data_IF_884074235623
#
_entry.id   IF_884074235623
#
_cell.length_a   1.000
_cell.length_b   1.000
_cell.length_c   1.000
_cell.angle_alpha   90.00
_cell.angle_beta   90.00
_cell.angle_gamma   90.00
#
_symmetry.space_group_name_H-M   'P 1'
#
loop_
_entity.id
_entity.type
_entity.pdbx_description
1 polymer ?
#
# COMPACT_ATOMS: atom_id res chain seq x y z
N UNK A 1 11.37 -18.99 -2.84
CA UNK A 1 10.46 -20.57 -2.99
C UNK A 1 10.55 -21.54 -1.85
N UNK A 2 11.62 -21.42 -1.08
CA UNK A 2 11.68 -21.78 0.02
C UNK A 2 10.36 -22.87 0.70
N UNK A 3 9.83 -21.76 1.13
CA UNK A 3 8.32 -22.50 1.58
C UNK A 3 7.68 -22.76 0.67
N UNK A 4 7.38 -23.40 -0.30
CA UNK A 4 6.74 -23.99 -1.13
C UNK A 4 7.51 -25.17 -2.11
N UNK A 5 9.05 -25.60 -1.53
CA UNK A 5 9.82 -26.50 -1.35
C UNK A 5 9.65 -27.53 -1.17
N UNK A 6 9.45 -27.31 0.22
CA UNK A 6 9.21 -28.41 1.77
C UNK A 6 7.70 -29.26 0.92
N UNK A 7 7.01 -28.35 -0.02
CA UNK A 7 5.58 -29.40 -0.36
C UNK A 7 5.72 -29.52 -2.12
N UNK A 8 6.97 -29.40 -2.13
CA UNK A 8 7.65 -30.27 -3.65
C UNK A 8 6.54 -29.34 -4.26
N UNK A 9 6.24 -27.96 -4.62
CA UNK A 9 5.27 -27.35 -5.30
C UNK A 9 6.20 -26.45 -6.23
N UNK A 10 7.24 -26.55 -6.82
CA UNK A 10 7.74 -25.77 -7.67
C UNK A 10 7.00 -25.19 -9.21
N UNK A 11 6.45 -25.47 -9.25
CA UNK A 11 5.88 -24.96 -10.73
C UNK A 11 4.32 -24.12 -10.03
N UNK A 12 5.30 -22.77 -10.11
CA UNK A 12 4.85 -21.58 -9.43
C UNK A 12 5.10 -20.21 -10.59
N UNK A 13 4.32 -20.01 -11.61
CA UNK A 13 4.91 -18.46 -11.99
C UNK A 13 4.49 -17.24 -11.51
N UNK A 14 5.33 -16.57 -11.89
CA UNK A 14 5.60 -15.04 -11.69
C UNK A 14 6.69 -14.68 -10.94
N UNK A 15 7.23 -13.38 -11.14
CA UNK A 15 8.66 -12.51 -10.59
C UNK A 15 8.50 -11.33 -9.87
N UNK A 16 9.24 -10.75 -9.40
CA UNK A 16 9.01 -8.98 -9.03
C UNK A 16 8.43 -8.75 -10.26
N UNK A 17 7.84 -7.33 -9.76
CA UNK A 17 6.94 -6.72 -10.74
C UNK A 17 7.82 -5.12 -9.81
N UNK A 18 8.28 -3.94 -10.53
CA UNK A 18 9.17 -2.88 -10.24
C UNK A 18 8.65 -1.78 -10.49
N UNK A 19 7.98 -1.05 -9.76
CA UNK A 19 8.15 0.51 -10.19
C UNK A 19 7.61 1.29 -9.25
N UNK A 20 8.67 1.88 -8.20
CA UNK A 20 8.79 2.37 -7.45
C UNK A 20 7.14 1.97 -6.15
N UNK A 21 6.49 2.52 -5.17
CA UNK A 21 5.28 2.28 -4.64
C UNK A 21 3.81 1.38 -5.83
N UNK A 22 4.33 1.08 -7.04
CA UNK A 22 3.07 0.99 -8.02
C UNK A 22 3.12 -0.66 -8.11
N UNK A 23 4.76 -1.39 -7.96
CA UNK A 23 4.53 -2.95 -8.33
C UNK A 23 3.70 -3.81 -7.39
N UNK A 24 3.19 -3.37 -6.87
CA UNK A 24 2.34 -4.09 -5.67
C UNK A 24 1.04 -4.34 -6.34
N UNK A 25 0.54 -3.27 -7.23
CA UNK A 25 -0.89 -3.20 -8.00
C UNK A 25 -0.09 -3.89 -9.57
N UNK A 26 0.95 -3.69 -9.78
CA UNK A 26 1.10 -4.33 -10.98
C UNK A 26 0.93 -6.08 -11.14
N UNK A 27 1.79 -6.65 -9.90
CA UNK A 27 1.74 -7.70 -9.37
C UNK A 27 0.08 -8.33 -8.94
N UNK A 28 -0.31 -7.68 -8.38
CA UNK A 28 -2.34 -7.72 -8.29
C UNK A 28 -2.53 -7.56 -9.31
N UNK A 29 -2.46 -6.99 -10.62
CA UNK A 29 -3.36 -7.10 -11.64
C UNK A 29 -2.40 -7.98 -12.97
N UNK A 30 -1.53 -8.39 -12.81
CA UNK A 30 -0.68 -9.57 -13.13
C UNK A 30 -1.66 -10.85 -12.83
N UNK A 31 -1.60 -10.68 -11.57
CA UNK A 31 -2.37 -11.99 -10.36
C UNK A 31 -3.94 -12.46 -10.98
N UNK A 32 -4.72 -11.46 -10.90
CA UNK A 32 -6.25 -11.28 -11.60
C UNK A 32 -5.70 -11.88 -13.27
N UNK A 33 -5.14 -11.40 -13.99
CA UNK A 33 -5.17 -11.20 -15.57
C UNK A 33 -4.91 -12.87 -15.68
N UNK A 34 -3.94 -13.52 -14.72
CA UNK A 34 -3.16 -14.88 -14.96
C UNK A 34 -4.59 -15.73 -14.74
N UNK A 35 -5.65 -15.20 -13.54
CA UNK A 35 -6.71 -16.01 -13.38
C UNK A 35 -7.70 -16.06 -14.19
N UNK A 36 -7.68 -14.96 -14.66
CA UNK A 36 -8.69 -14.42 -15.81
C UNK A 36 -8.66 -15.59 -17.26
N UNK A 37 -7.42 -15.71 -17.35
CA UNK A 37 -6.28 -16.19 -18.79
C UNK A 37 -6.62 -17.67 -19.32
N UNK A 38 -6.31 -18.35 -20.31
CA UNK A 38 -6.17 -19.56 -20.64
C UNK A 38 -5.28 -20.56 -20.18
N UNK A 39 -4.23 -19.90 -19.68
CA UNK A 39 -3.34 -20.67 -18.60
C UNK A 39 -2.95 -20.93 -17.19
N UNK A 40 -4.71 -20.50 -16.66
CA UNK A 40 -4.96 -20.50 -15.54
C UNK A 40 -5.21 -22.24 -15.38
N UNK A 41 -4.47 -22.73 -14.13
CA UNK A 41 -4.48 -23.99 -14.08
C UNK A 41 -5.46 -24.49 -12.78
N UNK A 42 -6.12 -23.36 -12.70
CA UNK A 42 -7.33 -23.50 -10.95
C UNK A 42 -6.86 -23.53 -10.15
N UNK A 43 -5.34 -22.75 -9.86
CA UNK A 43 -4.38 -22.64 -8.13
C UNK A 43 -4.76 -21.70 -7.96
N UNK A 44 -4.77 -20.94 -6.94
CA UNK A 44 -4.75 -19.72 -6.21
C UNK A 44 -3.60 -19.24 -6.62
N UNK A 45 -3.58 -17.43 -7.16
CA UNK A 45 -2.68 -16.81 -7.22
C UNK A 45 -2.41 -16.06 -6.12
N UNK A 46 -0.73 -15.82 -5.51
CA UNK A 46 -0.49 -15.21 -4.80
C UNK A 46 0.34 -13.96 -4.38
N UNK A 47 -0.55 -12.98 -4.06
CA UNK A 47 0.46 -11.26 -4.36
C UNK A 47 1.20 -11.57 -2.73
N UNK A 48 2.40 -10.63 -3.08
CA UNK A 48 2.90 -10.04 -2.02
C UNK A 48 3.84 -8.91 -2.63
N UNK A 49 2.91 -7.67 -1.27
CA UNK A 49 3.85 -6.29 -1.53
C UNK A 49 4.86 -6.10 -0.29
N UNK A 50 5.97 -5.88 -0.51
CA UNK A 50 6.85 -5.78 0.30
C UNK A 50 8.02 -4.49 0.42
N UNK A 51 7.92 -3.86 1.49
CA UNK A 51 9.03 -2.58 1.38
C UNK A 51 9.80 -2.36 2.42
N UNK A 52 11.11 -1.71 2.94
CA UNK A 52 11.15 -0.95 4.22
C UNK A 52 11.28 0.32 3.51
N UNK A 53 10.58 1.23 3.44
CA UNK A 53 10.83 2.38 3.46
C UNK A 53 11.89 3.49 4.55
N UNK A 54 12.91 3.95 4.00
CA UNK A 54 13.94 4.61 4.89
C UNK A 54 14.79 5.56 3.86
N UNK A 55 15.24 6.65 5.00
CA UNK A 55 15.50 8.17 4.18
C UNK A 55 16.50 8.25 4.96
N UNK A 56 17.53 9.00 4.72
CA UNK A 56 18.79 9.54 4.62
C UNK A 56 18.53 10.73 5.86
N UNK A 57 19.01 11.27 6.13
CA UNK A 57 19.03 12.24 7.32
C UNK A 57 18.11 13.75 6.77
N UNK A 58 17.33 14.08 7.68
CA UNK A 58 16.62 15.19 7.05
C UNK A 58 14.85 15.04 7.01
N UNK A 59 14.04 16.11 6.12
CA UNK A 59 12.71 16.25 6.52
C UNK A 59 11.95 14.80 5.54
N UNK A 60 12.56 14.01 5.28
CA UNK A 60 11.80 12.99 4.79
C UNK A 60 12.14 11.36 5.56
N UNK A 61 13.47 11.65 6.54
CA UNK A 61 12.78 10.71 7.28
C UNK A 61 11.39 10.04 8.52
N UNK A 62 11.31 11.32 8.69
CA UNK A 62 9.75 10.96 9.50
C UNK A 62 8.90 10.24 8.81
N UNK A 63 8.63 10.37 7.47
CA UNK A 63 7.65 9.69 6.34
C UNK A 63 8.00 8.29 6.01
N UNK A 64 9.36 7.48 6.96
CA UNK A 64 9.37 5.92 6.80
C UNK A 64 8.36 5.68 7.53
N UNK A 65 9.30 4.12 6.95
CA UNK A 65 8.02 2.81 7.62
C UNK A 65 8.29 1.34 6.98
N UNK A 66 7.46 0.14 7.52
CA UNK A 66 7.91 -1.10 6.82
C UNK A 66 7.15 -1.92 7.07
N UNK A 67 6.35 -2.99 5.93
CA UNK A 67 5.78 -3.81 5.82
C UNK A 67 5.55 -4.43 4.63
N UNK A 68 4.60 -5.50 4.74
CA UNK A 68 4.27 -6.70 3.92
C UNK A 68 2.85 -6.68 4.18
N UNK A 69 2.20 -6.78 3.13
CA UNK A 69 1.12 -7.51 2.79
C UNK A 69 1.36 -9.03 1.67
N UNK A 70 0.43 -9.99 1.92
CA UNK A 70 -0.13 -10.90 1.16
C UNK A 70 -1.16 -10.80 0.98
N UNK A 71 -1.71 -11.15 -0.41
CA UNK A 71 -3.11 -11.43 -0.83
C UNK A 71 -3.60 -12.68 -1.59
N UNK A 72 -4.34 -13.21 -1.40
CA UNK A 72 -5.03 -14.92 -1.66
C UNK A 72 -5.35 -14.17 -3.15
N UNK A 73 -5.54 -14.35 -4.36
CA UNK A 73 -6.13 -13.94 -5.50
C UNK A 73 -6.90 -15.63 -6.01
N UNK A 74 -8.22 -15.56 -6.33
CA UNK A 74 -9.10 -16.53 -6.89
C UNK A 74 -10.38 -16.26 -7.86
N UNK A 75 -11.46 -17.05 -7.85
CA UNK A 75 -12.50 -16.65 -8.69
C UNK A 75 -13.31 -16.99 -7.25
N UNK A 76 -14.85 -16.27 -7.15
CA UNK A 76 -15.78 -16.20 -6.17
C UNK A 76 -14.95 -15.30 -4.94
N UNK A 77 -14.39 -14.38 -5.20
CA UNK A 77 -13.85 -13.46 -3.51
C UNK A 77 -15.10 -12.66 -3.19
N UNK A 78 -14.85 -12.06 -1.93
CA UNK A 78 -15.24 -11.68 -1.18
C UNK A 78 -14.82 -10.00 -1.72
N UNK A 79 -13.92 -9.78 -2.43
CA UNK A 79 -13.77 -8.77 -2.87
C UNK A 79 -13.44 -8.77 -4.25
N UNK A 80 -14.03 -7.98 -5.41
CA UNK A 80 -13.99 -8.60 -6.43
C UNK A 80 -14.13 -7.39 -7.20
N UNK A 81 -12.72 -7.76 -8.80
CA UNK A 81 -12.58 -6.49 -9.38
C UNK A 81 -13.71 -6.07 -9.67
N UNK A 82 -13.71 -5.03 -10.31
CA UNK A 82 -14.38 -4.28 -11.46
C UNK A 82 -13.93 -3.94 -12.31
N UNK A 83 -13.08 -5.18 -13.34
CA UNK A 83 -12.40 -5.08 -14.30
C UNK A 83 -12.52 -4.18 -15.29
N UNK A 84 -13.74 -3.81 -15.45
CA UNK A 84 -14.23 -2.38 -16.55
C UNK A 84 -13.62 -0.94 -16.03
N UNK A 85 -14.05 -0.63 -14.58
CA UNK A 85 -13.44 0.78 -13.90
C UNK A 85 -12.27 0.84 -13.55
N UNK A 86 -11.16 1.24 -14.73
CA UNK A 86 -9.93 1.47 -13.92
C UNK A 86 -9.10 2.64 -15.49
N UNK A 87 -8.50 3.45 -14.42
CA UNK A 87 -7.77 4.47 -15.21
C UNK A 87 -6.14 4.81 -14.81
N UNK A 88 -5.65 4.37 -16.06
CA UNK A 88 -3.88 4.48 -15.58
C UNK A 88 -3.60 5.61 -16.24
N UNK A 89 -2.34 6.07 -15.83
CA UNK A 89 -1.52 7.38 -16.24
C UNK A 89 -0.34 6.55 -15.93
N UNK A 90 0.92 6.72 -17.13
CA UNK A 90 2.14 6.68 -16.71
C UNK A 90 2.77 7.76 -17.54
N UNK A 91 4.01 7.95 -16.92
CA UNK A 91 4.58 9.49 -18.17
C UNK A 91 6.35 9.15 -17.32
N UNK A 92 7.44 9.75 -18.11
CA UNK A 92 8.44 9.68 -17.66
C UNK A 92 8.52 10.94 -16.69
N UNK A 93 9.18 11.32 -15.64
CA UNK A 93 9.48 12.28 -14.52
C UNK A 93 10.56 11.52 -13.59
N UNK A 94 11.33 12.65 -13.11
CA UNK A 94 12.28 12.30 -11.89
C UNK A 94 12.00 12.90 -10.85
N UNK A 95 10.26 12.85 -10.30
CA UNK A 95 10.08 13.06 -8.97
C UNK A 95 10.74 12.52 -7.27
N UNK A 96 10.91 11.16 -7.77
CA UNK A 96 11.24 10.51 -6.55
C UNK A 96 12.26 9.02 -7.29
N UNK A 97 13.04 8.92 -7.24
CA UNK A 97 14.30 7.64 -7.80
C UNK A 97 15.47 7.08 -6.79
N UNK A 98 15.57 6.00 -7.49
CA UNK A 98 17.30 5.53 -6.82
C UNK A 98 18.46 4.99 -7.38
N UNK A 99 19.02 6.80 -7.93
CA UNK A 99 20.47 6.38 -9.20
C UNK A 99 21.05 5.74 -8.18
N UNK A 100 21.50 5.91 -6.76
CA UNK A 100 22.63 5.42 -6.27
C UNK A 100 22.50 4.07 -5.77
N UNK A 101 22.82 3.11 -6.38
CA UNK A 101 22.97 1.39 -6.22
C UNK A 101 23.40 1.36 -5.14
N UNK A 102 24.12 1.93 -4.65
CA UNK A 102 25.52 1.62 -3.14
C UNK A 102 24.56 2.00 -2.04
N UNK A 103 23.58 3.01 -2.25
CA UNK A 103 22.90 3.59 -1.04
C UNK A 103 21.06 3.56 -1.15
N UNK A 104 20.69 3.15 -0.08
CA UNK A 104 19.02 2.76 0.76
C UNK A 104 18.51 4.05 0.00
N UNK A 105 19.19 5.21 0.04
CA UNK A 105 18.36 6.59 0.26
C UNK A 105 17.03 6.68 -1.61
N UNK A 106 16.67 7.18 -1.31
CA UNK A 106 16.32 8.11 -2.94
C UNK A 106 16.69 9.14 -3.10
N UNK A 107 16.85 9.45 -4.38
CA UNK A 107 17.27 11.19 -4.90
C UNK A 107 15.90 11.54 -5.07
N UNK A 108 15.04 12.43 -4.32
CA UNK A 108 13.70 13.14 -3.89
C UNK A 108 13.49 14.60 -4.43
N UNK A 109 12.63 15.27 -5.20
CA UNK A 109 12.24 16.82 -5.64
C UNK A 109 10.93 16.13 -4.75
N UNK A 110 11.37 16.54 -3.29
CA UNK A 110 9.68 16.84 -2.74
C UNK A 110 8.28 17.78 -3.37
N UNK A 111 8.75 18.36 -4.05
CA UNK A 111 7.39 19.69 -4.66
C UNK A 111 7.18 18.73 -6.24
N UNK A 112 8.30 18.52 -6.60
CA UNK A 112 7.62 17.79 -7.76
C UNK A 112 6.62 16.44 -7.67
N UNK A 113 7.20 15.64 -6.52
CA UNK A 113 6.55 14.51 -6.34
C UNK A 113 4.82 15.03 -5.84
N UNK A 114 4.28 15.72 -5.08
CA UNK A 114 3.51 16.20 -4.70
C UNK A 114 2.46 16.91 -5.91
N UNK A 115 2.93 17.43 -6.97
CA UNK A 115 2.34 17.55 -8.38
C UNK A 115 2.25 16.63 -9.04
N UNK A 116 3.46 15.39 -9.40
CA UNK A 116 3.33 14.50 -10.18
C UNK A 116 2.24 13.54 -9.41
N UNK A 117 2.01 13.52 -8.39
CA UNK A 117 1.18 12.43 -7.91
C UNK A 117 -0.38 12.93 -8.23
N UNK A 118 -0.50 14.54 -7.71
CA UNK A 118 -1.90 15.20 -8.32
C UNK A 118 -2.76 15.28 -9.27
N UNK A 119 -1.31 15.03 -10.38
CA UNK A 119 -0.96 15.55 -11.82
C UNK A 119 -1.59 13.94 -12.35
N UNK A 120 -1.08 12.89 -11.91
CA UNK A 120 -1.17 11.07 -11.93
C UNK A 120 -2.74 10.65 -11.18
N UNK A 121 -3.57 11.21 -10.30
CA UNK A 121 -4.66 11.19 -9.78
C UNK A 121 -5.55 11.76 -10.57
N UNK A 122 -5.44 13.17 -11.07
CA UNK A 122 -6.48 13.90 -12.31
C UNK A 122 -6.22 12.99 -12.78
N UNK A 123 -5.75 12.60 -13.95
CA UNK A 123 -5.47 11.76 -15.19
C UNK A 123 -5.93 10.12 -14.46
N UNK A 124 -5.56 9.55 -14.00
CA UNK A 124 -6.77 8.01 -13.34
C UNK A 124 -7.71 8.68 -13.24
N UNK A 125 -8.04 9.43 -12.05
CA UNK A 125 -9.44 9.73 -12.28
C UNK A 125 -10.41 10.14 -13.69
N UNK A 126 -9.78 11.10 -14.53
CA UNK A 126 -10.41 11.54 -15.64
C UNK A 126 -10.97 10.27 -16.34
N UNK A 127 -9.93 9.39 -16.39
CA UNK A 127 -9.85 7.71 -17.32
C UNK A 127 -10.78 6.62 -16.77
N UNK A 128 -10.96 6.88 -15.24
CA UNK A 128 -11.89 5.78 -14.74
C UNK A 128 -13.64 6.42 -14.75
N UNK A 129 -13.77 7.95 -14.69
CA UNK A 129 -14.97 8.38 -14.95
C UNK A 129 -15.31 8.24 -16.30
N UNK A 130 -14.44 8.52 -17.39
CA UNK A 130 -14.71 8.26 -18.88
C UNK A 130 -15.29 6.62 -19.01
N UNK A 131 -14.62 5.59 -18.54
CA UNK A 131 -15.08 4.18 -18.54
C UNK A 131 -16.17 3.88 -17.78
N UNK A 132 -16.54 4.39 -16.42
CA UNK A 132 -17.54 4.36 -15.96
C UNK A 132 -18.68 4.57 -16.74
N UNK A 133 -18.52 6.15 -17.11
CA UNK A 133 -19.80 6.70 -17.93
C UNK A 133 -20.13 5.88 -19.23
N UNK A 134 -19.02 5.36 -19.87
CA UNK A 134 -19.33 4.28 -21.28
C UNK A 134 -20.13 3.12 -20.58
N UNK A 135 -19.98 2.51 -19.58
CA UNK A 135 -20.73 0.91 -18.71
C UNK A 135 -21.77 1.43 -18.52
N UNK A 136 -21.93 2.69 -17.65
CA UNK A 136 -23.31 2.95 -16.75
C UNK A 136 -24.16 3.41 -17.50
N UNK A 137 -23.49 5.08 -18.61
CA UNK A 137 -24.12 5.71 -18.92
C UNK A 137 -24.74 6.53 -17.87
N UNK A 138 -23.99 7.05 -16.87
CA UNK A 138 -24.12 8.10 -16.14
C UNK A 138 -22.98 8.32 -15.67
N UNK A 139 -22.80 9.71 -15.50
CA UNK A 139 -21.45 10.66 -15.07
C UNK A 139 -21.02 9.86 -13.47
N UNK A 140 -19.39 9.55 -13.62
CA UNK A 140 -18.87 9.50 -11.86
C UNK A 140 -18.40 10.31 -11.50
N UNK A 141 -19.03 9.89 -9.55
CA UNK A 141 -18.69 11.38 -9.11
C UNK A 141 -18.09 10.55 -7.70
N UNK A 142 -17.33 11.46 -6.79
CA UNK A 142 -16.99 10.69 -5.41
C UNK A 142 -18.50 10.67 -4.57
N UNK A 143 -19.96 10.77 -4.90
CA UNK A 143 -20.76 9.80 -4.58
C UNK A 143 -21.03 8.41 -4.41
N UNK A 144 -20.57 8.08 -6.13
CA UNK A 144 -21.01 6.39 -6.67
C UNK A 144 -20.02 5.84 -6.20
N UNK A 145 -19.25 6.38 -5.33
CA UNK A 145 -18.31 4.75 -4.24
C UNK A 145 -18.31 5.73 -2.74
N UNK A 146 -18.82 4.21 -1.85
CA UNK A 146 -18.42 4.22 -0.30
C UNK A 146 -17.50 4.65 -0.07
N UNK A 147 -16.24 4.14 -0.26
CA UNK A 147 -14.91 4.83 -0.01
C UNK A 147 -13.60 4.69 -0.88
N UNK A 148 -13.04 5.65 -0.54
CA UNK A 148 -11.85 5.52 -1.46
C UNK A 148 -10.59 5.78 -0.81
N UNK A 149 -9.61 4.44 -0.98
CA UNK A 149 -8.49 4.28 -0.17
C UNK A 149 -6.89 4.56 -1.21
N UNK A 150 -6.26 5.26 -1.23
CA UNK A 150 -5.17 5.83 -1.42
C UNK A 150 -3.79 5.42 -0.92
N UNK A 151 -2.82 4.79 -2.35
CA UNK A 151 -1.56 5.21 -1.69
C UNK A 151 -1.18 6.51 -0.41
N UNK A 152 -0.47 5.99 0.50
CA UNK A 152 -0.72 6.35 1.61
C UNK A 152 0.97 6.99 2.19
N UNK A 153 2.01 7.56 1.71
CA UNK A 153 2.74 7.84 1.90
C UNK A 153 3.06 8.73 3.44
N UNK A 154 2.21 9.43 3.55
CA UNK A 154 1.85 10.03 4.71
C UNK A 154 0.57 10.50 4.54
N UNK A 155 -0.20 10.90 5.83
CA UNK A 155 -1.76 11.09 5.86
C UNK A 155 -1.75 12.45 5.23
N UNK A 156 -1.20 13.40 5.63
CA UNK A 156 -1.25 14.72 4.73
C UNK A 156 -2.08 14.81 3.32
N UNK A 157 -1.06 13.98 2.57
CA UNK A 157 -1.39 13.67 1.41
C UNK A 157 -2.75 13.10 0.71
N UNK A 158 -3.03 12.09 1.46
CA UNK A 158 -4.24 11.64 1.23
C UNK A 158 -5.13 12.52 1.66
N UNK A 159 -5.14 13.25 2.70
CA UNK A 159 -6.51 14.45 2.39
C UNK A 159 -6.17 15.08 1.38
N UNK A 160 -5.59 15.79 0.75
CA UNK A 160 -5.54 16.51 -0.38
C UNK A 160 -5.95 16.03 -1.37
N UNK A 161 -5.46 14.57 -1.74
CA UNK A 161 -5.47 13.81 -2.69
C UNK A 161 -7.50 13.45 -2.79
N UNK A 162 -8.25 13.14 -1.60
CA UNK A 162 -9.69 13.12 -1.68
C UNK A 162 -10.44 14.51 -1.85
N UNK A 163 -9.66 15.35 -1.53
CA UNK A 163 -10.09 17.21 -1.78
C UNK A 163 -9.76 17.30 -3.16
N UNK A 164 -8.53 16.83 -4.12
CA UNK A 164 -8.80 17.12 -5.11
C UNK A 164 -9.59 16.20 -6.00
N UNK A 165 -10.22 15.42 -5.74
CA UNK A 165 -11.05 14.72 -6.35
C UNK A 165 -12.88 15.46 -6.42
N UNK A 166 -12.75 16.20 -4.79
CA UNK A 166 -13.62 16.85 -4.75
C UNK A 166 -13.80 17.99 -6.06
N UNK A 167 -12.62 18.81 -6.57
CA UNK A 167 -12.26 19.57 -7.22
C UNK A 167 -12.18 19.35 -8.60
N UNK A 168 -12.00 18.35 -9.16
CA UNK A 168 -12.06 17.34 -10.44
C UNK A 168 -13.80 17.52 -10.82
N UNK A 169 -15.05 16.87 -9.30
CA UNK A 169 -16.03 16.86 -9.48
C UNK A 169 -16.87 18.10 -9.80
N UNK A 170 -16.14 18.97 -8.79
CA UNK A 170 -16.68 20.76 -9.10
C UNK A 170 -16.16 21.13 -10.45
N UNK A 171 -14.75 20.82 -11.46
CA UNK A 171 -14.71 21.49 -12.87
C UNK A 171 -15.29 20.40 -13.77
N UNK A 172 -16.25 19.25 -13.33
CA UNK A 172 -16.70 18.77 -14.46
C UNK A 172 -18.26 18.75 -14.31
N UNK A 173 -18.60 19.41 -13.36
CA UNK A 173 -20.04 20.13 -12.76
C UNK A 173 -20.83 18.96 -12.31
N UNK A 174 -20.51 17.54 -11.73
CA UNK A 174 -20.82 16.82 -11.04
C UNK A 174 -21.85 16.82 -9.75
N UNK A 175 -22.72 16.25 -10.15
CA UNK A 175 -23.94 16.44 -8.71
C UNK A 175 -23.68 16.24 -7.85
N UNK A 176 -22.37 15.58 -6.92
CA UNK A 176 -21.75 15.68 -6.08
C UNK A 176 -21.47 16.60 -5.32
N UNK A 177 -21.39 17.96 -6.10
CA UNK A 177 -20.66 18.84 -5.44
C UNK A 177 -21.84 19.95 -5.05
N UNK A 178 -21.70 20.12 -3.44
CA UNK A 178 -22.89 20.99 -3.41
C UNK A 178 -22.82 22.16 -3.65
N UNK A 179 -24.33 23.06 -2.85
CA UNK A 179 -23.96 24.30 -3.83
C UNK A 179 -22.92 25.16 -2.91
N UNK A 180 -22.70 25.04 -1.82
CA UNK A 180 -22.01 25.73 -1.08
C UNK A 180 -20.40 25.53 -1.23
N UNK A 181 -20.13 24.11 -2.02
CA UNK A 181 -18.84 23.79 -1.95
C UNK A 181 -18.84 24.90 -3.49
N UNK A 182 -19.64 24.81 -4.72
CA UNK A 182 -19.58 25.51 -5.80
C UNK A 182 -19.07 27.00 -5.25
N UNK A 183 -20.06 27.83 -4.95
CA UNK A 183 -19.64 28.94 -4.62
C UNK A 183 -18.48 29.48 -4.09
N UNK A 184 -17.54 27.95 -2.89
CA UNK A 184 -16.78 28.67 -2.64
C UNK A 184 -14.78 28.06 -3.46
N UNK A 185 -15.43 27.16 -4.34
CA UNK A 185 -14.24 26.49 -5.45
C UNK A 185 -14.38 27.65 -6.96
N UNK A 186 -15.62 28.23 -7.08
CA UNK A 186 -15.75 29.12 -8.41
C UNK A 186 -14.81 30.21 -8.42
N UNK A 187 -14.23 31.27 -7.82
CA UNK A 187 -12.68 31.68 -7.80
C UNK A 187 -11.60 30.88 -8.34
N UNK A 188 -11.55 29.61 -8.22
CA UNK A 188 -10.84 28.71 -8.50
C UNK A 188 -10.90 28.19 -10.07
N UNK A 189 -11.64 28.50 -10.58
CA UNK A 189 -12.39 27.60 -11.71
C UNK A 189 -11.62 27.38 -13.02
N UNK A 190 -10.83 28.40 -13.09
CA UNK A 190 -10.03 28.94 -14.46
C UNK A 190 -8.55 28.08 -14.35
N UNK A 191 -8.03 28.17 -12.60
CA UNK A 191 -6.83 27.30 -12.28
C UNK A 191 -6.77 25.89 -12.76
N UNK A 192 -5.53 26.02 -13.86
CA UNK A 192 -5.11 24.48 -14.40
C UNK A 192 -3.94 24.31 -14.10
N UNK A 193 -3.73 22.89 -14.72
CA UNK A 193 -2.06 22.05 -14.54
C UNK A 193 -1.85 22.98 -13.19
N UNK A 194 -0.23 23.05 -13.57
CA UNK A 194 0.65 23.39 -12.13
C UNK A 194 0.48 24.60 -11.28
N UNK A 195 -0.51 25.49 -11.90
CA UNK A 195 -1.51 26.68 -10.83
C UNK A 195 -1.87 26.03 -9.86
N UNK A 196 -3.05 25.32 -10.30
CA UNK A 196 -3.74 24.48 -9.54
C UNK A 196 -2.85 23.37 -8.29
N UNK A 197 -1.77 22.93 -8.93
CA UNK A 197 -1.36 21.56 -8.14
C UNK A 197 -0.40 22.47 -6.69
N UNK A 198 0.22 24.13 -7.44
CA UNK A 198 0.65 24.70 -6.17
C UNK A 198 0.12 25.71 -5.41
N UNK A 199 -1.63 26.13 -5.88
CA UNK A 199 -2.47 27.12 -4.97
C UNK A 199 -2.91 26.07 -3.84
N UNK A 200 -2.22 26.87 -2.88
CA UNK A 200 -2.63 26.67 -1.41
C UNK A 200 -3.93 27.34 -0.95
N UNK A 201 -4.68 28.29 -1.21
CA UNK A 201 -5.79 28.43 -1.34
C UNK A 201 -6.67 27.14 -1.76
N UNK A 202 -6.82 27.30 -3.11
CA UNK A 202 -7.13 26.13 -3.55
C UNK A 202 -7.51 24.51 -2.96
N UNK A 203 -6.35 24.51 -2.67
CA UNK A 203 -6.09 23.10 -1.70
C UNK A 203 -6.69 23.00 -0.20
N UNK A 204 -6.67 24.58 0.56
CA UNK A 204 -7.48 24.88 1.87
C UNK A 204 -8.77 24.39 1.48
N UNK A 205 -9.67 25.52 0.80
CA UNK A 205 -10.61 25.28 0.58
C UNK A 205 -11.71 23.94 -0.11
N UNK A 206 -10.54 23.31 -0.85
CA UNK A 206 -10.90 22.07 -1.30
C UNK A 206 -11.25 21.25 -0.03
N UNK A 207 -10.15 20.85 0.75
CA UNK A 207 -9.99 20.34 2.33
C UNK A 207 -11.23 20.47 2.84
N UNK A 208 -11.83 21.81 2.97
CA UNK A 208 -12.78 22.47 4.01
C UNK A 208 -13.97 21.96 4.01
N UNK A 209 -14.51 22.04 2.38
CA UNK A 209 -16.02 21.52 1.75
C UNK A 209 -16.06 20.05 1.67
N UNK A 210 -14.68 19.65 1.37
CA UNK A 210 -14.69 18.12 1.03
C UNK A 210 -14.89 17.03 2.50
N UNK A 211 -14.07 17.98 3.66
CA UNK A 211 -14.31 17.14 5.08
C UNK A 211 -15.03 16.48 5.62
N UNK A 212 -16.19 16.83 5.82
CA UNK A 212 -17.49 15.67 5.57
C UNK A 212 -17.08 14.25 4.87
N UNK A 213 -17.69 14.37 3.40
CA UNK A 213 -16.97 13.01 3.08
C UNK A 213 -15.48 12.28 3.07
N UNK A 214 -14.97 13.09 3.23
CA UNK A 214 -13.68 12.68 3.90
C UNK A 214 -13.48 11.67 5.26
N UNK A 215 -14.01 12.40 5.94
CA UNK A 215 -14.28 11.95 7.27
C UNK A 215 -14.98 10.56 7.56
N UNK A 216 -16.01 10.27 6.52
CA UNK A 216 -17.00 8.97 6.17
C UNK A 216 -16.33 8.36 5.02
N UNK A 217 -15.43 8.63 3.99
CA UNK A 217 -15.32 7.59 2.72
C UNK A 217 -13.74 6.89 2.87
N UNK A 218 -12.91 7.87 3.29
CA UNK A 218 -11.58 7.91 3.66
C UNK A 218 -11.13 7.62 4.51
N UNK A 219 -11.42 8.43 5.98
CA UNK A 219 -10.59 8.60 7.32
C UNK A 219 -11.03 7.02 7.89
N UNK A 220 -11.76 6.21 7.80
CA UNK A 220 -11.36 4.61 8.06
C UNK A 220 -10.34 3.94 7.60
N UNK A 221 -10.09 4.21 6.23
CA UNK A 221 -8.69 3.50 5.60
C UNK A 221 -7.36 4.16 6.31
N UNK A 222 -7.06 5.22 6.88
CA UNK A 222 -5.94 6.08 7.20
C UNK A 222 -5.58 5.16 8.73
N UNK A 223 -6.07 4.42 9.70
CA UNK A 223 -4.93 3.64 10.43
C UNK A 223 -3.94 3.28 10.33
N UNK A 224 -3.65 2.29 9.88
CA UNK A 224 -2.29 1.30 9.85
C UNK A 224 -1.51 2.42 9.04
N UNK A 225 -1.99 3.02 8.04
CA UNK A 225 -0.53 4.17 7.73
C UNK A 225 -0.02 5.26 8.60
N UNK A 226 -1.24 5.88 9.16
CA UNK A 226 -0.87 6.77 10.01
C UNK A 226 -0.27 6.00 11.74
N UNK A 227 -0.21 4.99 11.74
CA UNK A 227 0.80 3.99 13.04
C UNK A 227 2.06 3.72 12.77
N UNK A 228 2.12 3.15 11.14
CA UNK A 228 2.98 2.69 10.82
C UNK A 228 4.24 3.52 9.77
N UNK A 229 3.57 4.57 9.22
CA UNK A 229 4.06 4.87 8.39
C UNK A 229 4.17 4.77 6.95
N UNK A 230 5.18 5.16 5.93
CA UNK A 230 5.08 4.80 4.38
C UNK A 230 5.41 3.04 3.94
N UNK A 231 4.95 2.48 3.36
CA UNK A 231 5.10 0.93 3.52
C UNK A 231 5.22 0.40 1.72
N UNK A 232 5.96 1.75 1.17
CA UNK A 232 5.45 1.77 -0.21
C UNK A 232 4.70 0.68 -0.98
N UNK A 233 5.09 -0.38 -1.53
CA UNK A 233 4.40 -1.63 -2.42
C UNK A 233 2.90 -1.37 -1.79
N UNK A 234 3.30 -1.94 -0.04
CA UNK A 234 1.81 -2.55 0.85
C UNK A 234 0.97 -0.80 0.88
N UNK A 235 1.79 -0.17 0.91
CA UNK A 235 0.90 1.18 1.74
C UNK A 235 -0.67 1.31 1.49
N UNK A 236 -1.15 1.02 0.36
CA UNK A 236 -2.44 1.26 -0.73
C UNK A 236 -3.16 0.13 0.32
N UNK A 237 -2.69 -1.41 0.12
CA UNK A 237 -3.38 -2.52 0.87
C UNK A 237 -3.34 -2.67 2.50
N UNK A 238 -2.17 -1.90 2.57
CA UNK A 238 -2.03 -1.48 4.75
C UNK A 238 -3.63 -0.17 4.57
N UNK A 239 -3.76 0.31 3.78
CA UNK A 239 -4.91 1.44 4.09
C UNK A 239 -6.22 0.50 3.72
N UNK A 240 -6.06 -0.22 2.67
CA UNK A 240 -7.36 -1.51 2.28
C UNK A 240 -7.68 -2.02 4.01
N UNK A 241 -6.43 -2.47 4.54
CA UNK A 241 -6.47 -3.68 5.32
C UNK A 241 -7.19 -2.48 6.78
N UNK A 242 -7.01 -1.33 6.72
CA UNK A 242 -7.46 -0.85 7.79
C UNK A 242 -9.03 -0.02 7.43
N UNK A 243 -9.40 -0.30 6.40
CA UNK A 243 -10.95 0.30 6.60
C UNK A 243 -11.29 -1.53 6.49
N UNK A 244 -11.29 -2.57 5.96
CA UNK A 244 -11.86 -3.86 6.18
C UNK A 244 -11.20 -4.18 8.06
N UNK A 245 -10.76 -3.56 8.69
CA UNK A 245 -10.98 -3.51 10.16
C UNK A 245 -11.88 -3.03 10.56
N UNK A 246 -12.18 -1.81 9.92
CA UNK A 246 -12.67 -0.45 10.54
C UNK A 246 -14.22 -0.76 10.10
N UNK A 247 -14.56 -1.47 9.02
CA UNK A 247 -15.86 -1.45 8.25
C UNK A 247 -16.36 -2.84 8.14
N UNK A 248 -15.65 -3.79 8.00
CA UNK A 248 -15.84 -4.87 7.89
C UNK A 248 -17.40 -5.65 7.39
N UNK A 249 -17.65 -5.05 8.46
CA UNK A 249 -19.18 -5.29 8.57
C UNK A 249 -20.70 -4.79 8.21
N UNK A 250 -20.18 -3.79 7.17
CA UNK A 250 -20.80 -2.48 6.66
C UNK A 250 -20.42 -2.63 5.21
N UNK A 251 -19.23 -3.38 4.79
CA UNK A 251 -19.04 -3.47 3.48
C UNK A 251 -19.91 -3.89 2.60
N UNK A 252 -20.33 -4.90 2.86
CA UNK A 252 -21.22 -5.41 2.27
C UNK A 252 -22.23 -4.53 1.00
N UNK A 253 -21.87 -5.19 -0.53
CA UNK A 253 -22.05 -3.95 -1.47
C UNK A 253 -21.73 -3.47 -1.85
N UNK A 254 -20.83 -2.12 -1.15
CA UNK A 254 -20.24 -1.30 -1.29
C UNK A 254 -18.92 -1.35 -2.55
N UNK A 255 -18.47 -0.01 -2.84
CA UNK A 255 -17.54 0.13 -3.79
C UNK A 255 -16.37 0.78 -3.01
N UNK A 256 -15.20 0.44 -3.62
CA UNK A 256 -14.11 1.00 -2.85
C UNK A 256 -13.51 0.93 -4.07
N UNK A 257 -13.39 2.56 -4.51
CA UNK A 257 -12.00 2.73 -5.19
C UNK A 257 -10.98 3.05 -4.57
N UNK A 258 -10.04 2.29 -5.13
CA UNK A 258 -8.36 2.67 -5.23
C UNK A 258 -7.64 3.09 -6.13
N UNK A 259 -6.72 4.17 -5.32
CA UNK A 259 -5.42 4.97 -6.61
C UNK A 259 -4.56 4.83 -5.65
N UNK A 260 -3.80 3.91 -6.48
CA UNK A 260 -2.29 3.47 -6.58
C UNK A 260 -0.83 4.26 -8.07
N UNK A 261 0.15 4.67 -6.52
CA UNK A 261 1.01 5.60 -7.32
C UNK A 261 2.55 5.52 -6.98
N UNK A 262 3.07 5.08 -7.93
CA UNK A 262 4.88 5.06 -7.97
C UNK A 262 5.18 5.84 -8.72
N UNK A 263 6.32 6.59 -8.21
CA UNK A 263 7.09 7.78 -8.77
C UNK A 263 7.84 7.05 -10.03
N UNK A 264 8.15 7.97 -10.52
CA UNK A 264 9.00 7.61 -11.83
C UNK A 264 8.14 8.24 -13.54
N UNK A 265 6.99 7.47 -13.75
CA UNK A 265 5.89 7.37 -12.50
C UNK A 265 4.84 6.98 -13.05
N UNK A 266 4.08 5.86 -12.80
CA UNK A 266 3.47 4.87 -13.30
C UNK A 266 2.08 4.66 -11.44
N UNK A 267 0.73 5.15 -12.43
CA UNK A 267 -0.38 4.82 -11.30
C UNK A 267 -1.94 4.39 -12.07
N UNK A 268 -2.06 4.27 -11.49
CA UNK A 268 -3.91 3.42 -11.15
C UNK A 268 -5.18 3.99 -10.68
N UNK A 269 -5.79 4.30 -10.85
CA UNK A 269 -7.38 4.13 -10.40
C UNK A 269 -7.84 2.89 -10.82
N UNK A 270 -8.39 2.21 -10.00
CA UNK A 270 -9.13 0.96 -9.83
C UNK A 270 -10.19 0.67 -8.75
N UNK A 271 -11.26 -0.07 -9.01
CA UNK A 271 -12.56 0.09 -7.95
C UNK A 271 -12.79 -1.36 -7.54
N UNK A 272 -13.00 -2.13 -6.35
CA UNK A 272 -13.72 -3.42 -5.89
C UNK A 272 -15.25 -3.04 -5.47
N UNK A 273 -16.06 -4.56 -6.10
CA UNK A 273 -16.95 -4.36 -5.44
C UNK A 273 -17.09 -5.25 -4.39
N UNK A 274 -17.75 -4.95 -2.92
CA UNK A 274 -17.32 -6.03 -1.73
C UNK A 274 -18.59 -6.54 -1.64
N UNK A 275 -18.70 -8.42 -1.42
CA UNK A 275 -20.09 -8.85 -0.96
C UNK A 275 -19.19 -9.73 0.18
N UNK A 276 -20.44 -10.42 1.41
CA UNK A 276 -20.03 -11.32 2.17
C UNK A 276 -18.49 -12.26 2.43
N UNK A 277 -19.04 -12.82 1.23
CA UNK A 277 -18.01 -13.98 0.83
C UNK A 277 -18.38 -15.01 1.69
N UNK A 278 -18.00 -16.11 1.73
CA UNK A 278 -17.73 -17.32 2.60
C UNK A 278 -16.66 -17.75 3.45
N UNK A 279 -16.99 -18.05 4.36
CA UNK A 279 -15.44 -19.11 5.13
C UNK A 279 -15.16 -19.75 4.56
N UNK A 280 -13.52 -19.78 4.47
CA UNK A 280 -12.59 -18.78 4.87
C UNK A 280 -12.64 -17.56 4.09
N UNK A 281 -13.09 -17.46 3.12
CA UNK A 281 -13.11 -16.37 2.29
C UNK A 281 -14.11 -14.87 2.93
N UNK A 282 -14.42 -14.40 3.88
CA UNK A 282 -15.82 -13.63 4.18
C UNK A 282 -14.86 -12.49 4.95
N UNK A 283 -15.39 -11.08 4.47
CA UNK A 283 -14.97 -9.95 5.38
C UNK A 283 -14.59 -9.82 6.97
N UNK A 284 -15.59 -10.80 7.29
CA UNK A 284 -15.49 -10.95 8.41
C UNK A 284 -14.38 -11.68 9.07
N UNK A 285 -14.15 -12.63 8.28
CA UNK A 285 -12.71 -13.82 8.54
C UNK A 285 -11.63 -13.19 7.97
N UNK A 286 -11.13 -12.10 7.69
CA UNK A 286 -10.27 -11.65 7.11
C UNK A 286 -10.17 -10.45 8.08
N UNK A 287 -11.01 -9.85 8.75
CA UNK A 287 -10.78 -9.26 9.36
C UNK A 287 -10.14 -9.73 10.52
N UNK A 288 -10.60 -10.54 11.29
CA UNK A 288 -10.11 -11.03 12.43
C UNK A 288 -9.13 -11.97 12.29
N UNK A 289 -8.30 -12.37 11.12
CA UNK A 289 -7.47 -12.90 10.71
C UNK A 289 -6.22 -12.05 10.80
N UNK A 290 -6.43 -11.12 9.98
CA UNK A 290 -5.45 -9.77 9.80
C UNK A 290 -5.29 -9.14 11.34
N UNK A 291 -6.05 -9.27 12.25
CA UNK A 291 -6.14 -9.16 14.51
C UNK A 291 -5.29 -7.53 13.87
N UNK A 292 -5.33 -6.53 13.29
CA UNK A 292 -4.79 -5.24 13.49
C UNK A 292 -4.95 -4.74 14.56
N UNK A 293 -5.88 -4.70 15.42
CA UNK A 293 -5.64 -4.19 17.05
C UNK A 293 -3.99 -4.59 17.90
N UNK A 294 -4.67 -5.87 18.07
CA UNK A 294 -3.51 -6.87 18.71
C UNK A 294 -2.12 -6.66 18.20
N UNK A 295 -1.98 -6.46 17.13
CA UNK A 295 -0.94 -6.61 16.32
C UNK A 295 -0.08 -4.73 16.77
N UNK A 296 -1.30 -3.86 16.55
CA UNK A 296 -0.59 -2.58 17.14
C UNK A 296 -0.55 -2.23 18.37
N UNK A 297 -0.99 -2.93 19.33
CA UNK A 297 -0.82 -2.81 21.09
C UNK A 297 0.80 -4.00 21.16
N UNK A 298 1.05 -4.75 20.42
CA UNK A 298 1.90 -5.97 21.10
C UNK A 298 3.22 -5.16 20.28
N UNK A 299 3.57 -3.60 19.76
CA UNK A 299 4.41 -2.90 19.43
C UNK A 299 5.49 -2.63 20.54
N UNK A 300 6.69 -2.21 20.58
CA UNK A 300 7.55 -2.02 21.02
C UNK A 300 7.79 -0.28 20.60
N UNK A 301 8.00 0.59 21.83
CA UNK A 301 8.39 1.98 21.43
C UNK A 301 9.63 2.15 21.37
N UNK A 302 10.73 2.56 20.49
CA UNK A 302 12.14 2.92 21.13
C UNK A 302 12.24 4.49 20.59
N UNK A 303 13.29 4.76 21.59
CA UNK A 303 13.29 6.46 21.60
C UNK A 303 14.16 7.05 20.30
N UNK A 304 13.78 8.19 20.13
CA UNK A 304 14.39 8.60 18.66
C UNK A 304 15.85 8.21 19.12
N UNK A 305 16.71 8.35 19.90
CA UNK A 305 18.18 7.88 20.10
C UNK A 305 18.72 7.07 19.02
N UNK A 306 17.64 5.66 20.31
CA UNK A 306 17.84 4.66 19.79
C UNK A 306 17.39 4.36 18.55
N UNK A 307 15.88 4.96 17.98
CA UNK A 307 15.81 4.83 16.72
C UNK A 307 16.96 4.91 15.71
N UNK A 308 17.36 5.90 15.57
CA UNK A 308 18.88 6.85 14.68
C UNK A 308 19.71 5.91 14.92
N UNK A 309 20.41 5.41 15.95
CA UNK A 309 21.13 4.43 15.73
C UNK A 309 21.20 3.08 15.12
N UNK A 310 19.44 2.24 15.15
CA UNK A 310 19.22 1.58 14.09
C UNK A 310 19.65 1.93 12.81
N UNK A 311 18.97 3.50 12.50
CA UNK A 311 19.36 3.60 11.28
C UNK A 311 20.66 3.45 10.63
N UNK A 312 21.55 4.18 11.59
CA UNK A 312 22.88 4.25 11.08
C UNK A 312 23.69 2.69 11.21
N UNK A 313 23.10 1.68 11.72
CA UNK A 313 23.58 0.28 11.85
C UNK A 313 23.11 -0.61 10.48
N UNK A 314 21.63 -0.33 10.16
CA UNK A 314 21.14 -0.35 9.01
C UNK A 314 22.11 0.11 7.50
N UNK A 315 22.16 1.55 7.42
CA UNK A 315 23.54 1.82 6.50
C UNK A 315 24.24 0.77 6.69
N UNK A 316 24.73 0.53 6.99
CA UNK A 316 26.52 -0.30 7.49
C UNK A 316 26.09 -1.86 6.96
N UNK A 317 24.76 -2.10 7.15
CA UNK A 317 24.08 -3.39 6.37
C UNK A 317 23.65 -3.25 5.08
N UNK A 318 23.32 -2.24 5.03
CA UNK A 318 22.61 -1.94 3.31
C UNK A 318 24.06 -2.55 2.32
N UNK A 319 23.98 -3.54 1.04
CA UNK A 319 25.08 -4.23 0.82
C UNK A 319 25.83 -4.17 1.12
N UNK A 320 26.28 -4.54 2.46
CA UNK A 320 27.08 -5.67 3.20
C UNK A 320 27.10 -6.99 2.92
N UNK A 321 28.22 -7.91 3.58
CA UNK A 321 28.61 -9.30 3.82
C UNK A 321 29.80 -9.42 4.77
N UNK A 322 29.41 -10.80 5.01
CA UNK A 322 30.20 -11.22 6.18
C UNK A 322 30.14 -11.16 7.10
N UNK A 323 28.52 -10.85 7.86
CA UNK A 323 28.22 -10.54 8.89
C UNK A 323 27.05 -11.31 9.97
N UNK A 324 27.22 -11.38 11.11
CA UNK A 324 26.16 -12.26 12.18
C UNK A 324 25.21 -10.57 12.34
N UNK A 325 23.79 -11.27 12.34
CA UNK A 325 23.32 -10.49 13.44
C UNK A 325 22.68 -10.41 14.54
N UNK A 326 22.49 -9.43 15.42
CA UNK A 326 21.99 -9.76 17.32
C UNK A 326 21.31 -10.86 16.88
N UNK A 327 21.27 -11.74 17.75
CA UNK A 327 20.91 -12.97 18.35
C UNK A 327 19.67 -12.65 19.09
N UNK A 328 19.52 -11.21 19.89
CA UNK A 328 18.47 -10.66 20.20
C UNK A 328 16.83 -10.66 19.64
N UNK A 329 15.97 -12.48 19.83
CA UNK A 329 14.61 -11.64 19.16
C UNK A 329 14.10 -11.45 19.93
N UNK A 330 14.07 -11.17 21.21
CA UNK A 330 13.04 -11.13 22.26
C UNK A 330 11.72 -10.27 21.83
N UNK A 331 12.36 -8.87 20.86
CA UNK A 331 11.23 -7.88 20.38
C UNK A 331 9.79 -8.82 19.21
N UNK A 332 10.57 -9.73 18.85
CA UNK A 332 9.67 -9.86 17.97
C UNK A 332 9.01 -11.21 18.42
N UNK A 333 7.38 -11.18 17.55
CA UNK A 333 6.60 -12.27 17.83
C UNK A 333 6.81 -13.58 17.36
N UNK A 334 6.31 -14.61 18.25
CA UNK A 334 6.76 -16.03 17.69
C UNK A 334 6.04 -16.51 16.33
N UNK A 335 6.99 -17.01 15.47
CA UNK A 335 6.52 -17.27 14.52
C UNK A 335 7.22 -16.60 13.36
N UNK A 336 8.01 -15.27 13.66
CA UNK A 336 8.48 -14.09 13.05
C UNK A 336 9.75 -14.72 12.37
N UNK A 337 9.74 -14.60 10.96
CA UNK A 337 10.96 -14.98 10.18
C UNK A 337 11.97 -13.51 10.43
N UNK A 338 13.65 -13.91 10.77
CA UNK A 338 14.57 -12.94 10.97
C UNK A 338 15.96 -13.43 10.18
N UNK A 339 16.78 -12.41 9.88
CA UNK A 339 18.02 -12.79 9.32
C UNK A 339 18.88 -13.10 9.89
N UNK A 340 19.81 -14.08 10.12
CA UNK A 340 20.61 -14.74 10.92
C UNK A 340 22.03 -14.15 10.62
N UNK A 341 22.40 -14.29 9.31
CA UNK A 341 23.39 -13.79 8.78
C UNK A 341 23.74 -13.38 7.24
N UNK A 342 24.35 -12.87 6.87
CA UNK A 342 24.83 -12.73 5.75
C UNK A 342 26.26 -13.32 5.40
N UNK A 343 26.31 -14.39 4.54
CA UNK A 343 28.32 -14.63 4.16
C UNK A 343 28.88 -13.96 3.48
N UNK A 344 30.22 -13.83 3.22
CA UNK A 344 31.25 -13.85 2.55
C UNK A 344 30.62 -13.27 1.18
N UNK A 345 29.84 -14.64 0.32
CA UNK A 345 29.21 -14.47 -1.01
C UNK A 345 28.02 -14.14 -1.36
N UNK A 346 27.57 -13.27 -0.38
CA UNK A 346 25.69 -12.67 -0.24
C UNK A 346 25.04 -13.21 0.45
N UNK A 347 25.42 -14.64 0.21
CA UNK A 347 23.96 -15.41 0.66
C UNK A 347 23.18 -15.30 1.99
N UNK A 348 21.90 -15.03 2.06
CA UNK A 348 21.35 -14.89 3.23
C UNK A 348 20.81 -15.75 4.19
N UNK A 349 20.69 -16.02 5.08
CA UNK A 349 20.35 -17.32 5.99
C UNK A 349 18.92 -16.60 7.00
N UNK A 350 18.34 -17.80 7.34
CA UNK A 350 17.20 -17.14 7.58
C UNK A 350 16.90 -17.99 8.76
N UNK A 351 16.51 -17.45 10.22
CA UNK A 351 15.39 -18.35 11.28
C UNK A 351 13.84 -18.19 11.59
N UNK A 352 13.33 -18.93 12.33
CA UNK A 352 11.57 -18.64 12.87
C UNK A 352 11.72 -18.52 13.71
N UNK A 353 11.31 -17.41 14.98
CA UNK A 353 11.09 -17.00 16.12
C UNK A 353 10.28 -18.35 16.67
N UNK A 354 10.63 -19.29 17.63
CA UNK A 354 10.01 -20.50 18.29
C UNK A 354 8.94 -20.10 19.04
N UNK A 355 7.83 -20.98 19.25
CA UNK A 355 6.86 -20.93 19.89
C UNK A 355 6.74 -21.12 21.44
N UNK A 356 8.27 -21.41 21.50
CA UNK A 356 8.51 -22.06 23.01
C UNK A 356 9.31 -20.99 24.19
N UNK A 357 8.20 -20.55 24.56
CA UNK A 357 8.56 -19.63 25.68
C UNK A 357 7.42 -19.35 26.59
N UNK A 358 6.54 -20.38 27.41
CA UNK A 358 6.05 -20.03 28.75
C UNK A 358 5.44 -21.74 28.43
N UNK A 359 6.85 -22.22 29.18
CA UNK A 359 6.26 -24.08 30.14
C UNK A 359 7.73 -24.81 30.35
N UNK A 360 7.80 -25.00 31.49
CA UNK A 360 8.91 -25.11 32.50
C UNK A 360 9.49 -26.30 32.10
N UNK A 361 10.86 -25.78 32.35
CA UNK A 361 11.94 -26.75 32.21
C UNK A 361 11.93 -28.32 31.86
N UNK A 362 12.53 -28.19 30.84
CA UNK A 362 12.73 -29.54 30.52
C UNK A 362 13.70 -29.20 29.18
N UNK A 363 14.81 -28.95 29.12
CA UNK A 363 16.04 -29.08 27.70
C UNK A 363 15.61 -30.25 26.67
N UNK A 364 14.99 -29.94 25.49
CA UNK A 364 14.94 -30.97 24.37
C UNK A 364 15.77 -30.22 23.74
N UNK A 365 16.56 -30.47 23.28
CA UNK A 365 17.45 -30.44 22.14
C UNK A 365 17.05 -30.04 20.58
N UNK A 366 16.58 -28.62 20.48
CA UNK A 366 15.53 -28.18 18.79
C UNK A 366 16.56 -28.13 17.92
N UNK A 367 16.82 -28.22 16.73
CA UNK A 367 17.68 -28.21 15.86
C UNK A 367 17.08 -27.04 15.00
N UNK A 368 17.70 -25.91 15.13
CA UNK A 368 17.46 -24.30 14.73
C UNK A 368 17.67 -25.12 12.88
N UNK A 369 16.39 -25.16 12.50
CA UNK A 369 16.60 -25.53 10.89
C UNK A 369 16.97 -24.02 9.71
N UNK A 370 17.93 -24.19 10.03
CA UNK A 370 18.51 -22.47 9.61
C UNK A 370 18.35 -22.69 7.94
N UNK A 371 17.10 -21.70 7.12
CA UNK A 371 16.74 -21.66 5.90
C UNK A 371 18.12 -20.62 5.01
N UNK A 372 18.57 -21.78 4.17
CA UNK A 372 19.63 -21.00 3.56
C UNK A 372 19.08 -20.77 2.04
N UNK A 373 19.30 -19.28 1.68
CA UNK A 373 19.58 -19.06 0.18
C UNK A 373 20.27 -19.40 -0.24
N UNK A 374 20.29 -19.84 -1.46
CA UNK A 374 21.15 -20.25 -2.83
C UNK A 374 21.96 -21.69 -2.11
N UNK A 375 22.15 -22.81 -2.86
CA UNK A 375 23.01 -24.14 -2.50
C UNK A 375 24.31 -23.50 -2.60
#
# INVERSE_FOLDING_TARGET
MQIFEEFGNTDVEGVDSTNACYGGTAALFNCVNWVESSSWDGRYGLVVCTDSAVYAEGPARPTGGAGAIAMLIGPDAPISFESKYRGTHMTHVYDFYKPNLASEYPVVDGKLSQTCYLMALDSCYKCFCSKYEKFEGKQFSISDADYFVFHSPYNKLVQKSFARLYFNDFLCSASSVEKDGREKLEPFSTLTGDESYQNRELEKTSQQVAKHLYDEKVQPSTLLPKQIGNMYTASIYAAFASLLHNKHRTLVNQRVVMFSYGSGLSSTMFSFKLQEGQHPFSLSNIAAVLNVSEKLKARHVFTPEKFVETLKLMEHRYGAKDFVTSEDTSLLSPGTFYLTNVDYMYRRYYAKKSTEGMTNGKTAGCKNQSLANGY
#
